data_IF_863134573825
#
_entry.id   IF_863134573825
#
_cell.length_a   1.000
_cell.length_b   1.000
_cell.length_c   1.000
_cell.angle_alpha   90.00
_cell.angle_beta   90.00
_cell.angle_gamma   90.00
#
_symmetry.space_group_name_H-M   'P 1'
#
loop_
_entity.id
_entity.type
_entity.pdbx_description
1 polymer ?
#
# COMPACT_ATOMS: atom_id res chain seq x y z
N UNK A 1 6.97 10.16 15.09
CA UNK A 1 7.30 9.58 14.12
C UNK A 1 7.78 8.37 14.71
N UNK A 2 7.62 7.30 13.42
CA UNK A 2 8.05 6.05 13.35
C UNK A 2 9.78 6.04 12.97
N UNK A 3 10.76 6.20 14.62
CA UNK A 3 11.82 5.99 13.64
C UNK A 3 11.63 3.84 13.71
N UNK A 4 12.76 3.73 12.27
CA UNK A 4 12.80 2.50 12.10
C UNK A 4 13.00 1.48 11.03
N UNK A 5 12.42 0.70 9.84
CA UNK A 5 12.88 0.16 8.70
C UNK A 5 11.62 -0.37 9.02
N UNK A 6 10.25 -0.86 8.13
CA UNK A 6 8.98 -1.21 7.71
C UNK A 6 9.45 -2.04 6.92
N UNK A 7 8.73 -2.96 6.60
CA UNK A 7 8.42 -4.31 5.58
C UNK A 7 7.21 -4.36 5.49
N UNK A 8 6.50 -3.72 4.20
CA UNK A 8 5.56 -3.93 3.60
C UNK A 8 5.28 -4.77 2.69
N UNK A 9 4.29 -6.03 2.57
CA UNK A 9 3.93 -6.73 1.72
C UNK A 9 3.43 -5.95 0.56
N UNK A 10 4.14 -6.32 -0.77
CA UNK A 10 3.51 -5.86 -1.80
C UNK A 10 2.84 -6.77 -2.47
N UNK A 11 1.59 -6.33 -2.72
CA UNK A 11 0.37 -7.07 -3.41
C UNK A 11 0.79 -6.97 -5.36
N UNK A 12 -0.26 -8.20 -5.84
CA UNK A 12 0.54 -8.40 -7.46
C UNK A 12 0.71 -7.29 -8.05
N UNK A 13 -0.74 -6.54 -8.12
CA UNK A 13 -1.46 -4.97 -8.68
C UNK A 13 -0.22 -4.25 -8.43
N UNK A 14 0.10 -3.75 -7.25
CA UNK A 14 0.67 -2.80 -6.30
C UNK A 14 2.16 -2.80 -7.33
N UNK A 15 3.07 -4.41 -7.33
CA UNK A 15 4.16 -4.50 -7.49
C UNK A 15 4.14 -4.34 -9.29
N UNK A 16 2.92 -4.54 -9.81
CA UNK A 16 2.87 -4.39 -11.29
C UNK A 16 3.05 -3.12 -11.52
N UNK A 17 2.05 -2.22 -10.43
CA UNK A 17 2.51 -0.56 -11.01
C UNK A 17 3.74 0.18 -10.79
N UNK A 18 4.54 -0.42 -9.60
CA UNK A 18 5.56 0.20 -9.37
C UNK A 18 7.01 -0.06 -10.34
N UNK A 19 6.93 -1.33 -10.79
CA UNK A 19 7.60 -1.88 -11.92
C UNK A 19 7.60 -1.45 -13.40
N UNK A 20 6.26 -0.52 -13.71
CA UNK A 20 6.19 0.67 -14.72
C UNK A 20 6.74 1.96 -14.37
N UNK A 21 7.13 2.20 -13.42
CA UNK A 21 7.90 3.26 -12.56
C UNK A 21 9.11 3.33 -13.54
N UNK A 22 9.50 4.57 -14.00
CA UNK A 22 10.87 5.39 -14.61
C UNK A 22 11.90 5.54 -13.54
N UNK A 23 12.90 4.30 -13.29
CA UNK A 23 14.14 4.54 -12.40
C UNK A 23 14.87 5.72 -12.42
N UNK A 24 14.41 6.86 -11.54
CA UNK A 24 15.82 7.80 -11.96
C UNK A 24 16.65 8.11 -11.02
N UNK A 25 16.32 7.52 -9.81
CA UNK A 25 17.17 7.49 -8.53
C UNK A 25 16.53 6.28 -7.55
N UNK A 26 17.79 6.35 -6.36
CA UNK A 26 17.35 5.76 -5.61
C UNK A 26 16.12 5.66 -4.71
N UNK A 27 14.93 6.58 -5.11
CA UNK A 27 13.78 6.58 -4.94
C UNK A 27 12.71 6.13 -5.42
N UNK A 28 11.37 4.82 -5.38
CA UNK A 28 10.18 4.81 -5.90
C UNK A 28 9.67 5.57 -6.31
N UNK A 29 9.36 6.94 -5.69
CA UNK A 29 8.34 8.29 -6.13
C UNK A 29 9.53 9.42 -5.88
N UNK A 30 10.31 9.56 -7.18
CA UNK A 30 11.12 10.22 -7.29
C UNK A 30 10.35 11.58 -7.51
N UNK A 31 11.49 12.54 -7.65
CA UNK A 31 10.81 14.29 -7.25
C UNK A 31 11.79 15.04 -8.23
N UNK A 32 11.87 15.79 -9.10
CA UNK A 32 12.47 17.42 -9.67
C UNK A 32 12.69 18.00 -8.82
N UNK A 33 11.95 18.51 -7.92
CA UNK A 33 12.00 19.81 -7.43
C UNK A 33 12.77 19.71 -5.69
N UNK A 34 12.67 18.36 -5.24
CA UNK A 34 13.07 17.76 -3.64
C UNK A 34 14.40 17.77 -3.45
N UNK A 35 15.14 18.04 -2.40
CA UNK A 35 16.02 18.05 -1.50
C UNK A 35 16.25 16.79 -1.56
N UNK A 36 17.12 15.76 -1.86
CA UNK A 36 17.44 14.44 -2.17
C UNK A 36 16.47 13.78 -3.59
N UNK A 37 15.91 14.59 -4.66
CA UNK A 37 15.04 14.10 -5.44
C UNK A 37 14.04 13.22 -4.76
N UNK A 38 13.44 13.29 -3.54
CA UNK A 38 12.32 12.59 -3.46
C UNK A 38 11.48 13.44 -3.43
N UNK A 39 10.12 12.38 -3.60
CA UNK A 39 8.72 12.82 -3.35
C UNK A 39 8.33 13.13 -1.80
N UNK A 40 7.64 14.18 -1.25
CA UNK A 40 8.14 14.98 0.32
C UNK A 40 6.35 14.77 0.37
N UNK A 41 5.46 15.67 -0.69
CA UNK A 41 4.17 15.64 -0.44
C UNK A 41 3.43 15.52 -2.02
N UNK A 42 2.41 14.21 -2.05
CA UNK A 42 1.98 13.82 -3.10
C UNK A 42 0.62 14.41 -3.08
N UNK A 43 0.17 15.17 -2.07
CA UNK A 43 -1.28 16.25 -1.96
C UNK A 43 -1.56 16.98 -3.22
N UNK A 44 -0.55 17.44 -3.57
CA UNK A 44 -1.22 17.87 -5.19
C UNK A 44 -1.03 17.27 -6.22
N UNK A 45 -0.95 16.04 -6.21
CA UNK A 45 -0.57 14.69 -7.31
C UNK A 45 -1.86 14.05 -7.47
N UNK A 46 -2.51 13.87 -5.71
CA UNK A 46 -3.84 13.63 -5.24
C UNK A 46 -4.86 14.19 -5.77
N UNK A 47 -4.66 15.36 -5.64
CA UNK A 47 -5.90 16.70 -6.09
C UNK A 47 -5.44 16.65 -7.54
N UNK A 48 -5.13 16.29 -8.18
CA UNK A 48 -5.03 15.96 -9.69
C UNK A 48 -5.89 14.86 -10.33
N UNK A 49 -5.45 14.06 -9.44
CA UNK A 49 -6.26 12.56 -9.70
C UNK A 49 -7.61 12.87 -9.62
N UNK A 50 -7.95 13.30 -8.68
CA UNK A 50 -9.31 13.08 -7.84
C UNK A 50 -10.25 14.22 -8.73
N UNK A 51 -9.55 15.13 -9.62
CA UNK A 51 -10.29 15.95 -10.43
C UNK A 51 -9.93 15.48 -11.53
N UNK A 52 -9.35 14.76 -11.95
CA UNK A 52 -9.66 14.01 -13.54
C UNK A 52 -10.58 12.52 -13.20
N UNK A 53 -10.48 12.08 -12.08
CA UNK A 53 -11.12 11.01 -11.84
C UNK A 53 -12.95 11.82 -11.83
N UNK A 54 -13.45 12.93 -12.07
CA UNK A 54 -14.37 13.36 -11.86
C UNK A 54 -15.23 13.15 -10.38
N UNK A 55 -14.15 13.25 -9.68
CA UNK A 55 -14.89 12.09 -7.71
C UNK A 55 -14.22 13.97 -6.99
N UNK A 56 -14.76 13.95 -6.20
CA UNK A 56 -14.93 15.20 -5.00
C UNK A 56 -13.33 14.44 -4.17
N UNK A 57 -12.53 15.38 -3.67
CA UNK A 57 -11.13 15.22 -3.11
C UNK A 57 -11.29 14.25 -1.80
N UNK A 58 -10.87 13.43 -2.19
CA UNK A 58 -10.35 12.29 -0.89
C UNK A 58 -8.75 12.74 -0.59
N UNK A 59 -8.99 13.31 0.66
CA UNK A 59 -7.55 12.81 1.22
C UNK A 59 -7.01 11.67 1.40
N UNK A 60 -5.66 11.67 1.74
CA UNK A 60 -4.53 10.82 1.83
C UNK A 60 -5.10 9.60 3.08
N UNK A 61 -5.83 10.59 4.35
CA UNK A 61 -5.97 9.70 5.33
C UNK A 61 -7.63 9.41 5.07
N UNK A 62 -8.00 9.90 4.57
CA UNK A 62 -9.37 9.14 3.80
C UNK A 62 -8.96 8.10 3.07
N UNK A 63 -7.94 7.90 2.08
CA UNK A 63 -7.68 6.57 1.76
C UNK A 63 -7.78 5.48 2.46
N UNK A 64 -6.65 5.64 3.53
CA UNK A 64 -6.35 4.74 4.53
C UNK A 64 -7.73 4.92 5.75
N UNK A 65 -8.37 5.67 5.66
CA UNK A 65 -10.02 5.07 6.51
C UNK A 65 -10.81 3.93 5.53
N UNK A 66 -10.92 4.56 4.38
CA UNK A 66 -11.56 3.65 2.95
C UNK A 66 -11.25 1.89 3.33
N UNK A 67 -9.55 2.21 3.18
CA UNK A 67 -9.02 0.83 3.23
C UNK A 67 -9.53 0.06 4.32
N UNK A 68 -8.89 0.69 5.38
CA UNK A 68 -9.63 -0.11 6.33
C UNK A 68 -11.13 -0.57 6.61
N UNK A 69 -11.67 0.30 6.13
CA UNK A 69 -13.32 0.11 6.43
C UNK A 69 -14.07 -1.48 5.59
N UNK A 70 -13.55 -1.05 4.09
CA UNK A 70 -13.34 -1.81 3.21
C UNK A 70 -12.39 -3.66 3.92
N UNK A 71 -11.54 -3.50 4.73
CA UNK A 71 -11.07 -4.74 5.20
C UNK A 71 -11.74 -5.11 5.86
N UNK A 72 -12.33 -4.27 7.05
CA UNK A 72 -14.23 -4.72 8.03
C UNK A 72 -14.63 -5.48 7.22
N UNK A 73 -15.52 -5.07 5.75
CA UNK A 73 -16.35 -5.39 5.13
C UNK A 73 -16.14 -7.34 4.77
N UNK A 74 -14.85 -7.37 4.60
CA UNK A 74 -14.07 -8.68 4.39
C UNK A 74 -13.52 -9.29 5.46
N UNK A 75 -14.49 -9.40 6.75
CA UNK A 75 -13.98 -10.15 7.76
C UNK A 75 -12.61 -10.46 8.11
N UNK A 76 -11.87 -9.14 7.59
CA UNK A 76 -10.37 -8.93 7.89
C UNK A 76 -9.83 -9.10 8.92
N UNK A 77 -9.13 -9.29 10.25
CA UNK A 77 -9.04 -9.30 11.57
C UNK A 77 -7.96 -7.43 11.63
N UNK A 78 -8.92 -6.81 12.72
CA UNK A 78 -8.31 -5.64 13.01
C UNK A 78 -6.81 -5.66 13.23
N UNK A 79 -6.04 -6.17 13.84
CA UNK A 79 -4.53 -7.04 14.24
C UNK A 79 -3.93 -7.15 12.77
N UNK A 80 -4.50 -7.93 11.52
CA UNK A 80 -3.77 -7.82 10.27
C UNK A 80 -3.71 -6.33 9.48
N UNK A 81 -4.90 -6.01 9.83
CA UNK A 81 -5.21 -4.77 9.08
C UNK A 81 -4.57 -3.47 9.52
N UNK A 82 -4.27 -3.54 10.80
CA UNK A 82 -3.48 -2.37 11.13
C UNK A 82 -1.66 -2.71 11.71
N UNK A 83 -1.26 -4.11 11.03
CA UNK A 83 -0.20 -4.21 10.68
C UNK A 83 -0.15 -4.00 9.53
N UNK A 84 -0.88 -4.22 8.91
CA UNK A 84 -0.34 -3.75 7.09
C UNK A 84 -1.09 -2.77 7.00
N UNK A 85 -1.31 -1.80 7.68
CA UNK A 85 -1.15 -0.25 7.56
C UNK A 85 -0.27 0.36 8.48
N UNK A 86 0.35 -0.53 9.08
CA UNK A 86 1.56 -0.11 9.86
C UNK A 86 1.11 1.12 11.04
N UNK A 87 0.17 0.25 12.29
CA UNK A 87 -0.08 0.86 13.35
C UNK A 87 1.11 -0.04 14.19
N UNK A 88 1.55 0.89 15.23
CA UNK A 88 1.90 -0.28 16.40
C UNK A 88 0.73 -0.97 17.33
N UNK A 89 0.96 -1.94 17.55
CA UNK A 89 0.22 -2.75 18.31
C UNK A 89 -0.09 -2.40 19.67
N UNK A 90 -1.71 -1.59 19.95
CA UNK A 90 -2.21 -1.58 20.90
C UNK A 90 -2.49 -2.09 22.44
N UNK A 91 -1.97 -3.21 21.89
CA UNK A 91 -2.81 -4.51 23.49
C UNK A 91 -1.49 -5.10 23.48
N UNK A 92 -1.09 -4.94 24.94
CA UNK A 92 -0.47 -5.67 25.39
C UNK A 92 -0.45 -7.44 24.76
N UNK A 93 -1.33 -7.95 24.39
CA UNK A 93 -1.39 -9.27 24.28
C UNK A 93 -0.99 -9.65 22.65
N UNK A 94 -1.50 -8.36 21.70
CA UNK A 94 -1.13 -8.32 20.31
C UNK A 94 0.59 -8.09 20.08
N UNK A 95 1.33 -6.57 21.09
CA UNK A 95 2.56 -6.77 20.92
C UNK A 95 3.47 -8.18 21.18
N UNK A 96 3.54 -9.12 22.08
CA UNK A 96 4.06 -9.73 22.89
C UNK A 96 3.42 -11.46 21.77
N UNK A 97 2.59 -11.41 21.91
CA UNK A 97 2.24 -12.65 21.33
C UNK A 97 1.70 -13.14 20.15
N UNK A 98 1.40 -12.43 19.62
CA UNK A 98 1.15 -12.43 17.90
C UNK A 98 2.17 -12.14 16.95
N UNK A 99 2.64 -13.08 16.56
CA UNK A 99 3.66 -12.86 15.61
C UNK A 99 3.21 -13.11 14.35
N UNK A 100 2.99 -12.22 12.86
CA UNK A 100 2.42 -12.55 11.69
C UNK A 100 3.35 -13.00 10.97
N UNK A 101 3.83 -14.15 10.22
CA UNK A 101 4.93 -13.75 8.95
C UNK A 101 4.00 -13.01 7.70
N UNK A 102 5.65 -12.62 7.11
CA UNK A 102 5.03 -11.34 5.93
C UNK A 102 4.16 -12.08 4.68
N UNK A 103 3.90 -13.26 4.71
CA UNK A 103 3.72 -14.01 3.77
C UNK A 103 2.50 -14.32 4.02
N UNK A 104 2.04 -14.10 5.32
CA UNK A 104 0.55 -14.27 5.49
C UNK A 104 -0.14 -13.31 5.46
N UNK A 105 0.79 -12.01 5.84
CA UNK A 105 -0.13 -10.53 5.59
C UNK A 105 0.03 -9.87 4.08
N UNK A 106 0.94 -10.53 3.35
CA UNK A 106 1.16 -10.46 1.86
C UNK A 106 -0.51 -11.12 1.39
N UNK A 107 -0.71 -12.59 1.51
CA UNK A 107 -2.13 -13.29 1.50
C UNK A 107 -3.34 -12.58 1.42
N UNK A 108 -3.47 -12.16 2.94
CA UNK A 108 -4.37 -11.08 3.28
C UNK A 108 -4.38 -9.98 2.26
N UNK A 109 -3.63 -8.95 2.34
CA UNK A 109 -3.07 -7.85 1.96
C UNK A 109 -3.75 -8.13 -0.19
N UNK A 110 -3.57 -9.60 -0.89
CA UNK A 110 -3.39 -9.56 -1.90
C UNK A 110 -5.28 -10.20 -1.91
N UNK A 111 -6.06 -10.58 -1.13
CA UNK A 111 -7.49 -10.42 -0.61
C UNK A 111 -7.83 -9.15 -0.89
N UNK A 112 -7.49 -8.26 0.01
CA UNK A 112 -7.92 -7.04 -0.23
C UNK A 112 -7.95 -6.18 -1.47
N UNK A 113 -6.64 -6.52 -2.46
CA UNK A 113 -6.33 -5.74 -3.06
C UNK A 113 -7.41 -6.73 -4.73
N UNK A 114 -7.64 -7.51 -4.18
CA UNK A 114 -8.64 -8.62 -5.48
C UNK A 114 -10.14 -7.66 -5.07
N UNK A 115 -10.45 -7.87 -4.13
CA UNK A 115 -11.40 -6.63 -3.62
C UNK A 115 -11.73 -5.43 -4.32
N UNK A 116 -10.80 -4.55 -4.39
CA UNK A 116 -10.64 -3.53 -4.42
C UNK A 116 -10.66 -3.28 -5.80
N UNK A 117 -9.74 -4.34 -6.52
CA UNK A 117 -10.07 -4.44 -8.26
C UNK A 117 -11.48 -4.83 -8.63
N UNK A 118 -11.66 -5.41 -8.01
CA UNK A 118 -13.18 -5.97 -8.20
C UNK A 118 -14.30 -4.75 -8.18
N UNK A 119 -14.21 -4.04 -7.13
CA UNK A 119 -15.52 -3.10 -7.14
C UNK A 119 -14.83 -1.88 -7.98
N UNK A 120 -13.75 -2.15 -8.24
CA UNK A 120 -13.58 -0.49 -9.40
C UNK A 120 -13.62 -1.03 -10.94
N UNK A 121 -13.90 -2.11 -10.62
CA UNK A 121 -14.07 -2.70 -11.98
C UNK A 121 -13.08 -2.73 -13.02
N UNK A 122 -12.04 -2.98 -12.24
CA UNK A 122 -10.44 -2.84 -13.02
C UNK A 122 -10.04 -4.47 -13.19
N UNK A 123 -10.17 -4.78 -14.84
CA UNK A 123 -9.65 -6.02 -15.21
C UNK A 123 -8.60 -6.21 -15.57
N UNK A 124 -7.49 -7.11 -14.21
CA UNK A 124 -6.27 -7.56 -14.15
C UNK A 124 -5.84 -8.91 -14.10
N UNK A 125 -4.75 -9.54 -14.81
CA UNK A 125 -4.27 -10.67 -14.64
C UNK A 125 -3.04 -10.62 -14.02
N UNK A 126 -2.76 -11.41 -12.70
CA UNK A 126 -1.52 -11.47 -12.36
C UNK A 126 -0.09 -11.89 -13.81
N UNK A 127 0.56 -11.23 -14.18
CA UNK A 127 1.84 -12.11 -15.27
C UNK A 127 2.32 -12.85 -13.91
N UNK A 128 2.11 -14.40 -15.23
CA UNK A 128 3.03 -15.36 -14.39
C UNK A 128 4.92 -15.28 -14.30
N UNK A 129 5.33 -14.84 -13.13
CA UNK A 129 6.69 -14.68 -13.00
C UNK A 129 6.98 -13.04 -12.59
N UNK A 130 6.04 -11.93 -12.25
CA UNK A 130 6.37 -10.94 -12.16
C UNK A 130 6.46 -11.07 -10.72
N UNK A 131 6.60 -11.85 -10.23
CA UNK A 131 6.81 -11.45 -7.80
C UNK A 131 8.08 -11.45 -7.75
N UNK A 132 8.98 -11.20 -8.99
CA UNK A 132 10.65 -11.52 -8.50
C UNK A 132 11.08 -9.76 -8.52
N UNK A 133 10.93 -9.03 -7.74
CA UNK A 133 11.24 -7.90 -7.86
C UNK A 133 12.58 -8.14 -6.73
N UNK A 134 14.08 -8.40 -7.82
CA UNK A 134 14.71 -9.02 -7.26
C UNK A 134 15.67 -7.48 -6.40
N UNK A 135 16.14 -7.55 -5.12
CA UNK A 135 16.55 -6.48 -4.46
C UNK A 135 18.20 -6.34 -5.29
N UNK A 136 18.31 -5.66 -5.87
CA UNK A 136 19.66 -5.18 -6.69
C UNK A 136 20.71 -4.52 -5.31
N UNK A 137 21.50 -5.20 -5.07
CA UNK A 137 22.44 -5.09 -4.02
C UNK A 137 23.49 -3.65 -4.47
#
# INVERSE_FOLDING_TARGET
KIEGTRIVPLTPYVAHLLSQLPHRNKWVFSSHLGENQKLTDPTSQNTKVCLMAGINKVSLNGLRRSFKTLAEWMDMSNGVVAQIMGHKPSATAEKHYTVRPIDMLRERHTTIETCLLAFGNVEWTPIPNATSLRLVK
#
